data_IF_675317558212
#
_entry.id   IF_675317558212
#
_cell.length_a   1.000
_cell.length_b   1.000
_cell.length_c   1.000
_cell.angle_alpha   90.00
_cell.angle_beta   90.00
_cell.angle_gamma   90.00
#
_symmetry.space_group_name_H-M   'P 1'
#
loop_
_entity.id
_entity.type
_entity.pdbx_description
1 polymer ?
#
# COMPACT_ATOMS: atom_id res chain seq x y z
N UNK A 1 -16.67 5.61 5.29
CA UNK A 1 -15.98 5.86 5.80
C UNK A 1 -15.26 7.46 5.35
N UNK A 2 -14.60 7.99 4.19
CA UNK A 2 -14.13 8.88 3.67
C UNK A 2 -15.06 10.41 3.62
N UNK A 3 -16.37 9.22 3.16
CA UNK A 3 -17.96 10.42 2.72
C UNK A 3 -18.32 11.05 3.72
N UNK A 4 -17.94 10.30 5.45
CA UNK A 4 -18.69 10.67 6.31
C UNK A 4 -17.58 11.30 7.26
N UNK A 5 -16.21 11.27 7.03
CA UNK A 5 -15.03 12.41 7.75
C UNK A 5 -15.18 13.30 6.84
N UNK A 6 -15.27 13.45 5.66
CA UNK A 6 -15.34 14.83 4.98
C UNK A 6 -16.56 15.35 4.73
N UNK A 7 -17.91 14.57 5.39
CA UNK A 7 -19.25 15.99 5.01
C UNK A 7 -19.40 16.19 6.64
N UNK A 8 -18.64 15.67 7.34
CA UNK A 8 -18.88 16.38 9.00
C UNK A 8 -17.51 17.09 9.20
N UNK A 9 -16.65 17.51 8.76
CA UNK A 9 -15.41 18.41 8.55
C UNK A 9 -14.46 17.90 9.40
N UNK A 10 -14.08 16.32 9.44
CA UNK A 10 -13.31 15.26 10.82
C UNK A 10 -12.06 15.14 9.93
N UNK A 11 -12.16 15.49 8.91
CA UNK A 11 -10.56 14.61 8.50
C UNK A 11 -9.40 14.61 9.13
N UNK A 12 -9.13 15.84 9.99
CA UNK A 12 -7.91 15.94 11.46
C UNK A 12 -7.98 14.65 11.98
N UNK A 13 -9.08 13.90 11.99
CA UNK A 13 -9.14 12.82 12.78
C UNK A 13 -9.33 11.16 13.08
N UNK A 14 -8.71 11.57 11.47
CA UNK A 14 -9.09 9.85 10.97
C UNK A 14 -7.41 9.42 11.28
N UNK A 15 -6.56 10.13 10.96
CA UNK A 15 -5.42 9.58 11.86
C UNK A 15 -5.36 9.16 13.24
N UNK A 16 -6.03 9.97 14.38
CA UNK A 16 -5.92 9.63 15.75
C UNK A 16 -7.26 8.06 15.81
N UNK A 17 -8.18 8.35 14.77
CA UNK A 17 -8.99 7.07 15.07
C UNK A 17 -8.37 6.01 14.34
N UNK A 18 -7.66 5.93 13.32
CA UNK A 18 -6.87 4.53 12.96
C UNK A 18 -5.69 4.35 13.78
N UNK A 19 -5.06 5.35 14.61
CA UNK A 19 -4.20 4.69 15.89
C UNK A 19 -5.12 4.15 16.76
N UNK A 20 -6.35 4.87 17.35
CA UNK A 20 -6.51 4.56 18.29
C UNK A 20 -7.17 2.80 17.99
N UNK A 21 -7.99 2.83 16.68
CA UNK A 21 -8.36 1.26 15.97
C UNK A 21 -7.74 0.03 15.94
N UNK A 22 -6.28 0.74 15.29
CA UNK A 22 -5.17 -0.46 14.59
C UNK A 22 -4.22 -0.69 16.04
N UNK A 23 -3.85 -1.69 16.39
CA UNK A 23 -2.54 -2.30 16.93
C UNK A 23 -1.44 -1.13 17.05
N UNK A 24 -0.94 -0.82 18.26
CA UNK A 24 -0.85 -1.57 19.61
C UNK A 24 -1.52 -0.69 20.30
N UNK A 25 -2.22 0.07 20.35
CA UNK A 25 -3.20 0.39 20.74
C UNK A 25 -4.27 0.24 21.89
N UNK A 26 -5.17 -0.58 20.90
CA UNK A 26 -5.88 -1.01 21.59
C UNK A 26 -5.34 -2.83 22.38
N UNK A 27 -4.70 -3.10 22.11
CA UNK A 27 -3.90 -3.80 22.84
C UNK A 27 -3.31 -3.57 24.35
N UNK A 28 -2.24 -2.54 24.22
CA UNK A 28 -1.91 -1.58 25.39
C UNK A 28 -3.14 -1.17 26.24
N UNK A 29 -4.29 -0.68 26.20
CA UNK A 29 -5.57 -0.55 26.59
C UNK A 29 -6.20 -1.64 27.49
N UNK A 30 -5.95 -3.00 26.79
CA UNK A 30 -6.35 -4.03 27.59
C UNK A 30 -5.54 -3.92 28.70
N UNK A 31 -4.30 -4.00 28.60
CA UNK A 31 -3.35 -4.25 29.31
C UNK A 31 -3.41 -3.23 30.27
N UNK A 32 -3.77 -2.22 30.61
CA UNK A 32 -3.85 -1.43 31.32
C UNK A 32 -4.90 -1.34 31.95
N UNK A 33 -6.07 -1.55 31.40
CA UNK A 33 -8.05 -1.60 32.05
C UNK A 33 -7.60 -2.82 32.86
N UNK A 34 -6.77 -4.19 32.48
CA UNK A 34 -6.65 -5.42 33.01
C UNK A 34 -5.86 -4.90 34.27
N UNK A 35 -4.68 -4.31 34.19
CA UNK A 35 -4.04 -3.66 35.44
C UNK A 35 -4.64 -2.99 36.36
N UNK A 36 -5.85 -2.18 36.19
CA UNK A 36 -6.38 -1.11 36.47
C UNK A 36 -7.60 -1.82 37.72
N UNK A 37 -8.02 -3.16 37.27
CA UNK A 37 -8.84 -3.50 37.50
C UNK A 37 -8.51 -4.67 38.24
N UNK A 38 -7.08 -5.21 38.81
CA UNK A 38 -6.27 -6.08 39.53
C UNK A 38 -7.13 -6.46 40.96
N UNK A 39 -7.22 -4.80 41.39
CA UNK A 39 -7.61 -4.96 43.10
C UNK A 39 -9.22 -5.23 43.00
N UNK A 40 -10.32 -5.23 42.02
CA UNK A 40 -11.31 -5.32 41.98
C UNK A 40 -11.59 -7.16 41.51
N UNK A 41 -11.27 -7.18 40.24
CA UNK A 41 -11.51 -8.55 39.79
C UNK A 41 -10.63 -9.15 39.00
N UNK A 42 -9.90 -9.75 39.67
CA UNK A 42 -9.02 -10.51 39.78
C UNK A 42 -8.52 -11.51 38.42
N UNK A 43 -10.16 -11.95 37.82
CA UNK A 43 -9.65 -13.03 37.08
C UNK A 43 -10.00 -12.44 35.70
N UNK A 44 -11.09 -11.51 35.63
CA UNK A 44 -11.27 -9.95 34.20
C UNK A 44 -9.96 -9.99 33.93
N UNK A 45 -9.50 -9.40 35.35
CA UNK A 45 -8.05 -8.40 35.03
C UNK A 45 -6.79 -9.46 34.63
N UNK A 46 -6.86 -10.66 34.50
CA UNK A 46 -5.95 -11.42 34.30
C UNK A 46 -6.41 -12.15 32.57
N UNK A 47 -7.12 -11.70 32.48
CA UNK A 47 -7.51 -12.42 30.85
C UNK A 47 -7.33 -11.13 30.13
N UNK A 48 -7.85 -9.83 30.53
CA UNK A 48 -6.99 -8.58 29.86
C UNK A 48 -5.95 -8.80 29.35
N UNK A 49 -4.97 -9.16 30.71
CA UNK A 49 -3.55 -8.41 30.59
C UNK A 49 -3.23 -10.04 29.13
N UNK A 50 -3.24 -11.38 29.85
CA UNK A 50 -3.03 -12.05 29.15
C UNK A 50 -3.58 -11.67 27.10
N UNK A 51 -4.69 -11.21 27.06
CA UNK A 51 -4.77 -11.50 26.00
C UNK A 51 -3.99 -9.56 24.93
N UNK A 52 -4.22 -8.75 26.05
CA UNK A 52 -3.26 -7.43 25.29
C UNK A 52 -1.92 -8.02 25.26
N UNK A 53 -1.09 -8.81 25.92
CA UNK A 53 0.14 -8.78 25.62
C UNK A 53 0.24 -10.32 24.73
N UNK A 54 -0.79 -11.35 24.46
CA UNK A 54 -0.55 -12.54 23.65
C UNK A 54 -0.93 -11.93 22.35
N UNK A 55 -1.82 -10.74 22.07
CA UNK A 55 -2.27 -9.78 20.84
C UNK A 55 -1.30 -9.48 20.58
N UNK A 56 -0.20 -8.54 20.96
CA UNK A 56 0.96 -7.50 21.18
C UNK A 56 1.81 -8.77 20.79
N UNK A 57 2.07 -10.10 20.93
CA UNK A 57 3.15 -10.98 20.65
C UNK A 57 2.58 -11.34 19.54
N UNK A 58 1.32 -11.78 19.38
CA UNK A 58 0.88 -12.44 17.92
C UNK A 58 1.00 -11.19 16.94
N UNK A 59 1.04 -9.92 17.33
CA UNK A 59 1.04 -8.73 15.94
C UNK A 59 2.52 -8.57 15.74
N UNK A 60 3.52 -9.05 16.23
CA UNK A 60 4.94 -8.88 15.95
C UNK A 60 5.64 -10.00 15.34
N UNK A 61 4.18 -10.77 15.15
CA UNK A 61 5.31 -12.04 14.31
C UNK A 61 4.70 -12.01 12.90
N UNK A 62 6.35 -12.93 12.47
CA UNK A 62 5.81 -12.99 10.87
C UNK A 62 4.71 -13.99 10.44
N UNK A 63 4.51 -14.72 11.32
CA UNK A 63 3.58 -15.42 11.14
C UNK A 63 1.98 -15.02 10.59
N UNK A 64 1.48 -14.19 11.52
CA UNK A 64 0.30 -13.92 11.07
C UNK A 64 0.32 -13.01 10.33
N UNK A 65 1.35 -12.01 9.92
CA UNK A 65 1.75 -11.10 9.18
C UNK A 65 1.11 -12.31 7.51
N UNK A 66 1.99 -12.96 7.34
CA UNK A 66 1.97 -13.88 6.36
C UNK A 66 0.49 -14.19 6.19
N UNK A 67 -0.36 -15.20 7.40
CA UNK A 67 -1.46 -15.30 7.46
C UNK A 67 -2.44 -14.46 6.97
N UNK A 68 -2.31 -13.12 7.63
CA UNK A 68 -3.39 -12.24 7.18
C UNK A 68 -3.10 -11.23 5.29
N UNK A 69 -2.28 -11.68 5.44
CA UNK A 69 -1.81 -11.32 3.86
C UNK A 69 -2.36 -12.42 2.84
N UNK A 70 -2.42 -13.53 3.54
CA UNK A 70 -2.79 -14.81 2.27
C UNK A 70 -4.22 -15.18 2.43
N UNK A 71 -4.96 -14.79 3.69
CA UNK A 71 -6.05 -15.03 3.74
C UNK A 71 -7.19 -14.33 4.05
N UNK A 72 -7.17 -12.59 4.40
CA UNK A 72 -7.54 -11.61 4.08
C UNK A 72 -7.39 -11.04 2.46
N UNK A 73 -6.08 -10.48 2.53
CA UNK A 73 -6.24 -9.89 1.28
C UNK A 73 -5.90 -10.40 -0.42
N UNK A 74 -5.30 -12.28 0.07
CA UNK A 74 -5.05 -12.42 -1.11
C UNK A 74 -4.49 -11.64 -2.37
N UNK A 75 -3.51 -11.29 -2.07
CA UNK A 75 -2.71 -10.90 -4.01
C UNK A 75 -2.63 -11.49 -5.13
N UNK A 76 -2.59 -11.66 -6.57
CA UNK A 76 -2.30 -11.84 -6.98
C UNK A 76 -0.31 -12.75 -6.60
N UNK A 77 -0.09 -13.38 -7.51
CA UNK A 77 1.64 -14.15 -7.85
C UNK A 77 2.11 -12.39 -7.99
N UNK A 78 3.99 -12.83 -7.76
CA UNK A 78 4.44 -11.86 -8.87
C UNK A 78 4.20 -12.14 -10.06
N UNK A 79 4.75 -11.55 -11.08
CA UNK A 79 5.09 -12.07 -12.38
C UNK A 79 5.77 -12.90 -12.41
N UNK A 80 5.43 -13.91 -13.41
CA UNK A 80 6.59 -14.91 -13.71
C UNK A 80 7.37 -14.42 -15.15
N UNK A 81 8.36 -15.66 -15.61
CA UNK A 81 9.13 -14.76 -16.96
C UNK A 81 8.44 -15.07 -18.24
N UNK A 82 7.12 -15.83 -18.36
CA UNK A 82 6.40 -15.99 -19.50
C UNK A 82 5.28 -15.01 -19.05
N UNK A 83 4.93 -14.68 -18.55
CA UNK A 83 3.67 -13.35 -18.24
C UNK A 83 4.25 -12.14 -18.62
N UNK A 84 5.94 -11.73 -18.31
CA UNK A 84 6.58 -10.88 -18.25
C UNK A 84 6.90 -10.94 -20.22
N UNK A 85 6.85 -12.23 -20.62
CA UNK A 85 7.59 -12.36 -21.85
C UNK A 85 6.11 -11.86 -22.54
N UNK A 86 4.69 -11.93 -22.54
CA UNK A 86 3.71 -11.54 -22.82
C UNK A 86 3.72 -10.44 -23.11
N UNK A 87 3.85 -9.90 -21.96
CA UNK A 87 3.92 -8.41 -21.54
C UNK A 87 4.68 -7.57 -22.45
N UNK A 88 5.60 -8.02 -23.37
CA UNK A 88 6.81 -7.66 -23.90
C UNK A 88 6.19 -7.74 -25.77
N UNK A 89 4.84 -8.53 -25.81
CA UNK A 89 4.32 -8.66 -27.06
C UNK A 89 2.76 -7.95 -27.33
N UNK A 90 2.44 -7.47 -26.15
CA UNK A 90 1.41 -6.88 -25.78
C UNK A 90 1.40 -5.17 -26.06
N UNK A 91 0.61 -4.74 -27.86
CA UNK A 91 0.99 -3.72 -28.31
C UNK A 91 0.01 -2.90 -26.79
N UNK A 92 -0.36 -1.48 -26.89
CA UNK A 92 -1.27 -0.76 -25.71
C UNK A 92 -1.51 -0.79 -24.41
N UNK A 93 -0.01 -1.21 -23.67
CA UNK A 93 0.14 -1.39 -22.37
C UNK A 93 0.76 -0.34 -22.16
N UNK A 94 0.47 0.07 -20.55
CA UNK A 94 1.26 0.86 -19.74
C UNK A 94 1.51 0.17 -18.47
N UNK A 95 2.91 0.58 -17.94
CA UNK A 95 3.18 0.31 -16.83
C UNK A 95 2.55 1.54 -15.80
N UNK A 96 2.22 1.27 -15.01
CA UNK A 96 1.23 2.27 -13.50
C UNK A 96 2.10 2.04 -12.50
N UNK A 97 2.84 2.77 -12.40
CA UNK A 97 3.47 2.64 -10.62
C UNK A 97 2.31 3.52 -9.80
N UNK A 98 2.07 2.87 -8.40
CA UNK A 98 1.45 3.55 -7.61
C UNK A 98 2.52 3.98 -6.02
N UNK A 99 2.19 5.57 -6.58
CA UNK A 99 2.49 6.01 -4.95
C UNK A 99 2.58 5.49 -3.90
N UNK A 100 2.86 5.93 -2.84
CA UNK A 100 2.85 5.05 -1.53
C UNK A 100 3.84 6.51 -0.82
N UNK A 101 3.64 7.41 -0.70
CA UNK A 101 3.98 8.11 0.02
C UNK A 101 5.35 9.30 0.15
N UNK A 102 5.92 10.26 0.31
CA UNK A 102 6.75 11.28 0.26
C UNK A 102 7.42 11.64 1.41
N UNK A 103 8.61 12.15 1.31
CA UNK A 103 9.44 12.52 2.73
C UNK A 103 9.33 14.03 2.18
N UNK A 104 9.02 15.17 2.83
CA UNK A 104 8.76 16.48 2.46
C UNK A 104 10.00 17.30 2.14
N UNK A 105 10.89 16.50 3.39
CA UNK A 105 12.48 16.86 2.95
C UNK A 105 13.55 15.96 3.44
N UNK A 106 14.28 15.93 2.61
CA UNK A 106 15.80 14.55 2.61
C UNK A 106 16.63 15.70 3.27
N UNK A 107 17.02 15.68 4.18
CA UNK A 107 18.31 16.68 4.39
C UNK A 107 19.69 16.38 3.47
N UNK A 108 19.49 15.34 3.54
CA UNK A 108 20.64 14.59 2.39
C UNK A 108 20.72 15.13 1.05
N UNK A 109 19.49 14.81 0.74
CA UNK A 109 19.71 15.38 -1.04
C UNK A 109 19.07 16.88 -0.79
N UNK A 110 18.72 17.66 0.05
CA UNK A 110 18.43 19.21 0.18
C UNK A 110 16.89 19.14 0.02
N UNK A 111 16.01 17.85 -0.62
CA UNK A 111 14.85 18.68 -1.41
C UNK A 111 14.15 17.08 -1.07
N UNK A 112 12.37 17.26 -1.19
CA UNK A 112 11.33 16.31 -0.92
C UNK A 112 12.11 14.93 -1.57
N UNK A 113 11.78 13.68 -1.19
CA UNK A 113 12.26 12.67 -1.91
C UNK A 113 10.58 11.77 -1.61
N UNK A 114 10.71 10.63 -2.79
CA UNK A 114 9.58 9.38 -1.81
C UNK A 114 10.40 8.72 -0.89
N UNK A 115 9.28 8.21 0.01
CA UNK A 115 9.28 7.30 0.57
C UNK A 115 10.22 5.75 0.01
N UNK A 116 10.62 5.04 1.22
CA UNK A 116 11.17 3.75 0.79
C UNK A 116 10.29 2.91 0.08
N UNK A 117 8.83 2.93 -0.02
CA UNK A 117 7.79 2.35 -0.55
C UNK A 117 7.52 2.47 -1.69
N UNK A 118 7.17 3.72 -1.76
CA UNK A 118 7.54 4.43 -3.44
C UNK A 118 8.51 4.45 -4.12
N UNK A 119 9.99 4.78 -3.62
CA UNK A 119 11.02 4.26 -4.18
C UNK A 119 10.85 2.37 -4.77
N UNK A 120 11.00 2.00 -3.92
CA UNK A 120 10.78 0.20 -4.36
C UNK A 120 9.49 -0.46 -5.39
N UNK A 121 8.81 0.79 -5.46
CA UNK A 121 7.87 0.63 -6.76
C UNK A 121 7.87 1.24 -7.89
N UNK A 122 9.07 2.28 -7.79
CA UNK A 122 9.24 2.90 -8.87
C UNK A 122 10.26 1.89 -9.72
N UNK A 123 11.40 1.59 -8.57
CA UNK A 123 12.47 0.64 -8.93
C UNK A 123 11.59 -0.73 -9.73
N UNK A 124 11.04 -1.19 -9.21
CA UNK A 124 10.16 -2.48 -9.87
C UNK A 124 9.43 -1.99 -10.95
N UNK A 125 8.98 -1.14 -11.34
CA UNK A 125 8.33 -0.48 -12.61
C UNK A 125 9.16 -0.34 -13.78
N UNK A 126 10.52 0.45 -13.16
CA UNK A 126 11.19 0.48 -14.02
C UNK A 126 11.83 -0.72 -14.55
N UNK A 127 12.23 -1.39 -14.24
CA UNK A 127 12.85 -2.84 -14.02
C UNK A 127 12.15 -3.97 -14.81
N UNK A 128 10.74 -3.28 -14.53
CA UNK A 128 9.59 -4.48 -15.26
C UNK A 128 9.59 -3.85 -16.60
N UNK A 129 10.07 -2.05 -17.00
CA UNK A 129 9.89 -1.92 -18.32
C UNK A 129 10.94 -1.73 -19.24
N UNK A 130 11.98 -2.46 -18.47
CA UNK A 130 13.51 -2.45 -19.31
C UNK A 130 12.85 -4.45 -19.73
N UNK A 131 12.21 -4.82 -19.10
CA UNK A 131 12.31 -6.27 -19.17
C UNK A 131 11.38 -6.22 -20.74
N UNK A 132 10.36 -5.80 -20.55
CA UNK A 132 9.37 -5.90 -21.85
C UNK A 132 9.37 -4.46 -22.94
N UNK A 133 10.21 -3.54 -22.33
CA UNK A 133 10.24 -2.57 -23.39
C UNK A 133 8.74 -1.40 -23.12
N UNK A 134 8.04 -1.59 -22.51
CA UNK A 134 6.79 -0.99 -22.00
C UNK A 134 6.80 0.34 -21.94
N UNK A 135 5.93 1.33 -21.86
CA UNK A 135 6.12 2.48 -21.47
C UNK A 135 5.61 2.88 -19.68
N UNK A 136 6.52 3.74 -18.67
CA UNK A 136 6.02 3.68 -17.61
C UNK A 136 5.01 4.89 -17.48
N UNK A 137 3.98 4.66 -16.15
CA UNK A 137 3.44 5.66 -16.01
C UNK A 137 3.69 5.74 -14.11
N UNK A 138 3.60 6.88 -13.61
CA UNK A 138 3.62 7.20 -11.86
C UNK A 138 2.10 8.22 -11.91
N UNK A 139 1.59 7.41 -10.59
CA UNK A 139 0.24 7.77 -10.00
C UNK A 139 0.39 7.98 -8.51
N UNK A 140 0.20 9.36 -8.59
CA UNK A 140 0.74 9.94 -7.13
C UNK A 140 0.24 11.24 -6.83
N UNK A 141 -0.70 12.27 -6.23
CA UNK A 141 -0.10 13.51 -5.87
C UNK A 141 -0.03 13.87 -4.55
N UNK A 142 -0.60 14.56 -3.78
CA UNK A 142 -0.44 15.10 -1.94
C UNK A 142 -1.71 14.73 -1.60
N UNK A 143 -1.60 13.34 -0.71
CA UNK A 143 -2.38 12.62 0.04
C UNK A 143 -3.06 13.60 1.40
N UNK A 144 -4.32 13.05 1.53
CA UNK A 144 -5.22 13.77 2.46
C UNK A 144 -4.26 14.31 3.91
N UNK A 145 -4.45 15.97 4.47
CA UNK A 145 -3.47 16.21 5.18
C UNK A 145 -1.78 16.49 5.06
N UNK A 146 -1.84 16.15 3.79
CA UNK A 146 -0.48 16.00 3.83
C UNK A 146 0.13 17.63 3.54
N UNK A 147 1.44 18.24 3.75
CA UNK A 147 1.61 19.82 3.63
C UNK A 147 1.94 19.64 2.27
N UNK A 148 1.36 21.10 1.66
CA UNK A 148 1.38 21.61 -0.06
C UNK A 148 3.17 21.03 -0.32
N UNK A 149 3.35 21.12 -1.50
CA UNK A 149 5.21 21.14 -2.17
C UNK A 149 4.91 20.01 -3.11
N UNK A 150 5.66 19.49 -3.58
CA UNK A 150 6.61 18.70 -5.04
C UNK A 150 5.47 17.13 -4.74
N UNK A 151 4.48 17.31 -5.84
CA UNK A 151 3.61 15.88 -5.56
C UNK A 151 5.20 14.67 -5.59
N UNK A 152 3.97 13.29 -5.60
CA UNK A 152 4.95 12.02 -5.77
C UNK A 152 4.95 12.42 -6.93
N UNK A 153 4.43 12.18 -8.08
CA UNK A 153 4.54 11.90 -9.17
C UNK A 153 5.88 12.68 -9.87
N UNK A 154 5.63 14.51 -9.23
CA UNK A 154 6.82 15.21 -9.63
C UNK A 154 8.32 14.52 -9.51
N UNK A 155 8.10 13.74 -7.87
CA UNK A 155 9.55 13.54 -7.38
C UNK A 155 10.04 12.17 -8.11
N UNK A 156 8.66 11.54 -8.43
CA UNK A 156 8.71 10.20 -8.94
C UNK A 156 9.90 10.52 -10.62
N UNK A 157 9.23 11.80 -11.37
CA UNK A 157 9.41 11.47 -12.60
C UNK A 157 11.00 11.87 -12.57
N UNK A 158 11.76 13.13 -11.31
CA UNK A 158 12.71 13.04 -11.30
C UNK A 158 13.93 12.06 -10.91
N UNK A 159 13.33 11.11 -10.16
CA UNK A 159 13.97 10.61 -9.86
C UNK A 159 14.39 9.29 -10.96
N UNK A 160 13.28 9.24 -11.34
CA UNK A 160 13.53 8.10 -12.73
C UNK A 160 14.35 8.42 -13.69
N UNK A 161 14.15 9.93 -14.06
CA UNK A 161 14.98 10.75 -15.13
C UNK A 161 17.15 10.13 -14.61
N UNK A 162 16.89 11.04 -12.97
CA UNK A 162 18.00 11.11 -12.78
C UNK A 162 18.95 9.92 -12.19
N UNK A 163 18.29 9.07 -11.59
CA UNK A 163 19.14 8.29 -10.63
C UNK A 163 18.66 6.98 -11.50
N UNK A 164 17.93 6.68 -12.51
CA UNK A 164 17.81 5.34 -13.02
C UNK A 164 17.78 5.92 -14.37
N UNK A 165 18.15 6.64 -15.53
CA UNK A 165 17.95 7.55 -16.44
C UNK A 165 17.08 7.20 -17.39
N UNK A 166 16.03 6.66 -16.84
CA UNK A 166 14.62 6.53 -17.58
C UNK A 166 13.47 7.30 -17.49
N UNK A 167 12.88 8.52 -18.34
CA UNK A 167 11.91 9.05 -17.92
C UNK A 167 10.79 8.84 -17.54
N UNK A 168 9.77 8.51 -16.85
CA UNK A 168 8.16 8.50 -17.01
C UNK A 168 7.47 8.73 -18.05
N UNK A 169 6.75 8.16 -19.16
CA UNK A 169 5.67 8.95 -20.29
C UNK A 169 4.65 9.47 -19.56
N UNK A 170 3.86 9.39 -18.60
CA UNK A 170 3.04 10.00 -17.89
C UNK A 170 3.15 9.96 -16.72
N UNK A 171 2.84 11.21 -15.97
CA UNK A 171 2.08 11.58 -14.67
C UNK A 171 0.93 12.16 -14.38
N UNK A 172 0.43 11.02 -13.40
CA UNK A 172 -0.56 11.96 -12.48
C UNK A 172 -0.28 12.54 -11.30
N UNK A 173 -0.64 13.65 -10.83
CA UNK A 173 -0.29 13.99 -9.66
C UNK A 173 -1.12 14.61 -9.15
N UNK A 174 -2.54 14.40 -9.15
CA UNK A 174 -3.97 15.28 -8.69
C UNK A 174 -4.47 14.20 -7.69
N UNK A 175 -3.87 12.95 -7.78
CA UNK A 175 -4.60 12.25 -6.86
C UNK A 175 -4.49 12.22 -5.26
N UNK A 176 -5.18 11.88 -4.35
CA UNK A 176 -4.95 12.27 -3.14
C UNK A 176 -5.35 10.95 -1.81
N UNK A 177 -5.94 9.81 -2.55
CA UNK A 177 -5.88 8.64 -2.28
C UNK A 177 -6.03 7.52 -3.48
N UNK A 178 -6.25 6.20 -3.65
CA UNK A 178 -6.13 5.01 -4.02
C UNK A 178 -7.18 5.28 -4.92
N UNK A 179 -8.74 5.19 -4.91
CA UNK A 179 -9.29 5.41 -5.78
C UNK A 179 -9.55 6.72 -6.76
N UNK A 180 -8.85 7.80 -6.12
CA UNK A 180 -8.34 8.88 -7.48
C UNK A 180 -7.49 8.50 -7.87
N UNK A 181 -6.43 7.58 -7.83
CA UNK A 181 -5.46 7.17 -8.64
C UNK A 181 -5.90 6.51 -9.33
N UNK A 182 -6.53 5.25 -9.57
CA UNK A 182 -7.28 4.96 -10.40
C UNK A 182 -7.96 5.48 -11.53
N UNK A 183 -8.83 6.42 -10.78
CA UNK A 183 -9.74 7.05 -11.81
C UNK A 183 -9.28 8.27 -12.83
N UNK A 184 -7.82 8.80 -11.84
CA UNK A 184 -7.63 9.40 -12.74
C UNK A 184 -6.44 9.16 -13.73
N UNK A 185 -5.74 7.97 -12.98
CA UNK A 185 -4.91 7.04 -14.19
C UNK A 185 -5.49 6.74 -15.66
N UNK A 186 -6.85 6.13 -15.22
CA UNK A 186 -7.28 5.39 -16.18
C UNK A 186 -7.79 6.61 -17.33
N UNK A 187 -8.78 8.17 -16.84
CA UNK A 187 -8.90 8.75 -17.32
C UNK A 187 -7.43 9.67 -18.28
N UNK A 188 -6.41 9.57 -17.75
CA UNK A 188 -5.14 10.24 -18.34
C UNK A 188 -4.56 9.15 -20.02
N UNK A 189 -4.66 7.68 -19.41
CA UNK A 189 -4.41 6.58 -20.16
C UNK A 189 -5.58 6.06 -21.32
N UNK A 190 -6.43 6.40 -21.27
CA UNK A 190 -7.64 6.05 -22.04
C UNK A 190 -7.30 6.90 -23.38
N UNK A 191 -7.28 8.50 -23.67
CA UNK A 191 -7.12 9.28 -24.56
C UNK A 191 -5.92 8.47 -25.72
N UNK A 192 -4.72 8.04 -24.96
CA UNK A 192 -3.52 7.98 -25.59
C UNK A 192 -3.65 6.18 -26.42
N UNK A 193 -4.69 6.04 -25.99
CA UNK A 193 -5.04 4.65 -26.63
C UNK A 193 -4.34 3.13 -25.87
N UNK A 194 -4.19 3.35 -24.63
CA UNK A 194 -3.92 2.25 -23.89
C UNK A 194 -5.19 1.41 -23.56
N UNK A 195 -5.09 -0.04 -23.63
CA UNK A 195 -5.99 -0.83 -23.14
C UNK A 195 -5.44 -1.98 -22.34
N UNK A 196 -4.34 -1.79 -21.82
CA UNK A 196 -3.97 -2.58 -20.62
C UNK A 196 -3.48 -1.69 -19.84
N UNK A 197 -3.60 -1.77 -18.66
CA UNK A 197 -2.84 -1.52 -17.12
C UNK A 197 -2.26 -2.34 -16.06
N UNK A 198 -0.80 -2.45 -16.67
CA UNK A 198 0.39 -3.13 -15.43
C UNK A 198 0.12 -2.64 -14.11
N UNK A 199 -0.52 -2.91 -13.26
CA UNK A 199 -0.39 -1.78 -11.96
C UNK A 199 0.77 -2.38 -11.06
N UNK A 200 1.50 -1.62 -10.72
CA UNK A 200 3.14 -1.92 -10.25
C UNK A 200 2.36 -1.70 -8.50
N UNK A 201 2.43 -1.94 -7.37
CA UNK A 201 2.36 -1.60 -5.76
C UNK A 201 3.21 -2.81 -4.90
N UNK A 202 2.84 -2.77 -4.07
CA UNK A 202 3.16 -4.16 -2.93
C UNK A 202 2.31 -4.94 -2.57
N UNK A 203 2.56 -6.18 -2.43
CA UNK A 203 1.54 -7.06 -2.81
C UNK A 203 0.37 -7.06 -1.14
N UNK A 204 1.08 -6.23 -0.36
CA UNK A 204 -0.49 -6.01 0.45
C UNK A 204 -1.31 -5.16 0.20
N UNK A 205 -0.45 -3.92 -0.63
CA UNK A 205 -1.71 -2.95 -1.39
C UNK A 205 -2.16 -3.66 -2.18
N UNK A 206 -1.69 -4.34 -2.84
CA UNK A 206 -2.39 -4.91 -4.91
C UNK A 206 -4.11 -5.01 -4.71
N UNK A 207 -4.09 -5.53 -3.70
CA UNK A 207 -5.96 -6.06 -4.06
C UNK A 207 -6.63 -4.78 -3.83
N UNK A 208 -6.20 -4.14 -2.60
CA UNK A 208 -7.20 -2.77 -3.01
C UNK A 208 -6.81 -1.80 -3.90
N UNK A 209 -5.58 -2.03 -4.49
CA UNK A 209 -5.40 -1.11 -6.01
C UNK A 209 -6.29 -1.90 -7.04
N UNK A 210 -6.46 -3.17 -7.24
CA UNK A 210 -6.79 -3.68 -8.09
C UNK A 210 -8.16 -3.65 -8.23
N UNK A 211 -9.27 -3.79 -7.09
CA UNK A 211 -10.63 -3.16 -6.70
C UNK A 211 -10.95 -2.18 -7.37
N UNK A 212 -10.19 -0.86 -7.02
CA UNK A 212 -10.74 0.37 -7.79
C UNK A 212 -10.17 0.53 -9.02
N UNK A 213 -9.14 -0.24 -9.80
CA UNK A 213 -8.66 -0.10 -11.25
C UNK A 213 -9.96 -0.59 -11.82
N UNK A 214 -10.43 -1.81 -11.24
CA UNK A 214 -11.79 -2.78 -11.76
C UNK A 214 -12.76 -1.51 -12.12
N UNK A 215 -13.31 -1.28 -10.92
CA UNK A 215 -14.15 0.14 -11.23
C UNK A 215 -14.13 0.87 -12.04
N UNK A 216 -12.54 1.78 -11.74
CA UNK A 216 -12.52 2.65 -12.68
C UNK A 216 -12.48 2.27 -14.13
N UNK A 217 -12.53 1.15 -14.69
CA UNK A 217 -12.46 0.74 -15.96
C UNK A 217 -13.89 -0.15 -16.54
N UNK A 218 -14.57 0.08 -15.59
CA UNK A 218 -16.03 -1.02 -15.77
C UNK A 218 -16.54 -1.07 -16.99
N UNK A 219 -16.68 0.65 -17.61
CA UNK A 219 -17.29 1.21 -18.65
C UNK A 219 -16.44 0.70 -19.89
N UNK A 220 -15.36 0.78 -19.99
CA UNK A 220 -13.62 0.71 -20.61
C UNK A 220 -13.75 -0.58 -21.26
N UNK A 221 -12.96 -0.34 -22.53
CA UNK A 221 -12.26 -1.54 -23.00
C UNK A 221 -11.08 -1.41 -22.76
N UNK A 222 -10.67 -1.58 -21.68
CA UNK A 222 -9.43 -2.14 -20.52
C UNK A 222 -9.01 -3.40 -19.85
N UNK A 223 -7.84 -3.70 -19.94
CA UNK A 223 -7.90 -4.62 -18.47
C UNK A 223 -6.60 -4.06 -18.04
N UNK A 224 -6.85 -4.83 -16.90
CA UNK A 224 -5.92 -4.57 -15.80
C UNK A 224 -5.19 -5.99 -15.39
N UNK A 225 -3.58 -5.50 -14.89
CA UNK A 225 -3.19 -7.07 -14.42
C UNK A 225 -2.08 -6.28 -13.47
N UNK A 226 -2.57 -7.03 -12.37
CA UNK A 226 -1.23 -6.76 -11.09
C UNK A 226 0.17 -7.04 -11.18
N UNK A 227 0.93 -6.50 -10.71
CA UNK A 227 2.27 -6.69 -11.03
C UNK A 227 2.68 -6.41 -8.97
N UNK A 228 2.42 -7.50 -8.49
CA UNK A 228 2.99 -7.08 -6.97
C UNK A 228 4.57 -7.15 -6.52
N UNK A 229 5.05 -6.48 -6.17
CA UNK A 229 6.36 -6.73 -5.19
C UNK A 229 6.04 -7.15 -3.60
N UNK A 230 7.42 -7.35 -2.81
CA UNK A 230 7.50 -7.19 -1.45
C UNK A 230 6.36 -8.16 -1.14
N UNK A 231 5.72 -9.13 -1.20
CA UNK A 231 5.38 -10.06 -0.88
C UNK A 231 6.24 -11.05 0.01
N UNK A 232 6.12 -11.90 0.47
CA UNK A 232 6.72 -12.98 1.33
C UNK A 232 7.54 -14.27 0.44
N UNK A 233 7.96 -14.58 0.60
CA UNK A 233 8.99 -15.39 -0.39
C UNK A 233 7.62 -16.89 -0.05
N UNK A 234 7.32 -17.56 -1.07
CA UNK A 234 6.62 -18.76 -0.93
C UNK A 234 7.23 -19.65 0.27
N UNK A 235 6.42 -20.32 0.71
CA UNK A 235 7.03 -21.44 1.51
C UNK A 235 6.16 -21.65 3.31
N UNK A 236 6.36 -22.71 3.77
CA UNK A 236 6.11 -23.37 4.54
C UNK A 236 6.10 -22.03 6.09
N UNK A 237 5.76 -22.05 7.10
CA UNK A 237 5.81 -21.11 8.08
C UNK A 237 7.08 -21.62 8.81
N UNK A 238 7.84 -21.28 9.27
CA UNK A 238 9.26 -21.40 10.33
C UNK A 238 9.14 -20.99 11.64
N UNK A 239 9.30 -22.01 12.61
CA UNK A 239 9.51 -21.34 13.75
C UNK A 239 9.73 -20.28 13.88
N UNK A 240 10.96 -19.61 13.28
CA UNK A 240 11.05 -18.00 13.65
C UNK A 240 10.16 -17.20 13.03
N UNK A 241 9.15 -17.43 12.09
CA UNK A 241 8.21 -16.31 11.78
C UNK A 241 7.37 -16.58 13.07
N UNK A 242 7.46 -17.16 13.74
CA UNK A 242 6.84 -17.01 15.63
C UNK A 242 6.95 -16.42 16.41
N UNK A 243 8.28 -15.78 16.31
CA UNK A 243 9.47 -14.87 17.03
C UNK A 243 8.58 -13.69 16.81
N UNK A 244 8.93 -12.78 17.33
CA UNK A 244 8.25 -11.36 17.60
C UNK A 244 9.60 -10.44 16.82
N UNK A 245 9.35 -10.05 15.97
CA UNK A 245 10.24 -8.56 14.87
C UNK A 245 9.37 -7.53 14.62
N UNK A 246 10.13 -6.60 14.17
CA UNK A 246 9.50 -5.57 13.74
C UNK A 246 8.93 -5.68 12.31
N UNK A 247 9.70 -6.51 11.59
CA UNK A 247 9.22 -6.75 10.44
C UNK A 247 7.68 -7.72 10.54
N UNK A 248 7.77 -8.66 11.41
CA UNK A 248 6.40 -9.09 11.63
C UNK A 248 5.08 -8.36 12.10
N UNK A 249 5.56 -6.97 12.65
CA UNK A 249 4.76 -5.80 13.44
C UNK A 249 4.15 -5.09 12.27
N UNK A 250 5.29 -4.38 10.84
CA UNK A 250 5.25 -3.68 10.40
C UNK A 250 3.93 -4.49 9.17
N UNK A 251 4.58 -5.71 8.57
CA UNK A 251 3.59 -6.77 8.03
C UNK A 251 2.27 -7.04 8.26
N UNK A 252 1.75 -7.19 9.49
CA UNK A 252 0.47 -7.60 10.50
C UNK A 252 -0.18 -5.96 10.26
N UNK A 253 0.71 -4.88 10.90
CA UNK A 253 0.05 -3.96 11.10
C UNK A 253 -0.47 -3.86 9.13
N UNK A 254 0.30 -3.32 8.84
CA UNK A 254 0.09 -3.33 6.85
C UNK A 254 -1.13 -3.73 6.64
N UNK A 255 -1.31 -5.21 6.80
CA UNK A 255 -2.46 -6.20 6.85
C UNK A 255 -3.59 -5.50 7.11
N UNK A 256 -3.78 -5.51 8.55
CA UNK A 256 -5.06 -5.26 9.33
C UNK A 256 -5.57 -3.74 8.48
N UNK A 257 -4.82 -2.56 8.65
CA UNK A 257 -4.54 -1.69 7.69
C UNK A 257 -5.58 -1.79 6.32
N UNK A 258 -4.80 -2.01 5.47
CA UNK A 258 -5.62 -2.71 4.17
C UNK A 258 -6.61 -3.37 3.83
N UNK A 259 -6.64 -4.13 5.49
CA UNK A 259 -8.24 -5.07 4.98
C UNK A 259 -9.08 -3.91 5.88
N UNK A 260 -9.00 -2.90 6.68
CA UNK A 260 -9.58 -2.06 6.95
C UNK A 260 -10.00 -0.81 6.06
N UNK A 261 -9.51 -0.40 5.38
CA UNK A 261 -9.32 0.55 4.39
C UNK A 261 -10.36 -0.44 3.18
N UNK A 262 -10.12 -1.27 3.03
CA UNK A 262 -11.32 -2.50 1.93
C UNK A 262 -12.64 -2.08 2.20
N UNK A 263 -12.99 -2.40 3.64
CA UNK A 263 -13.97 -3.12 4.75
C UNK A 263 -14.68 -1.27 4.28
N UNK A 264 -14.00 0.35 4.19
CA UNK A 264 -14.16 1.71 4.28
C UNK A 264 -14.74 1.90 3.23
N UNK A 265 -14.46 0.89 1.82
CA UNK A 265 -14.96 1.80 0.62
C UNK A 265 -13.49 2.62 0.07
N UNK A 266 -13.05 2.50 0.97
CA UNK A 266 -11.58 3.54 -0.01
C UNK A 266 -10.71 2.64 -0.67
#
# INVERSE_FOLDING_TARGET
>A
MNEIFLTLGVEGWKPLVTALLLPPAPLLLLVLIGARLMYRRRLLAWLLILLGVTGLWLMCTGAIGKLLLNGLLRPPPALNSTEITELRKSPRTAIVVLGGGRRELAPEYGTSTLNPRSIERLRYGIWLARETGLPVAFSGGIGHGAKAGATEGDIAARIAERDFGRPLRWLETSSRDTRENALRTVALLQPQGIEKIVVVTHANHMTRALRNFERAIANQKMTIVGAPMGGPTPGPLELTDWLPSVRGFDATWVALHEWLGMLAGA
#
